data_IF_073882016679
#
_entry.id   IF_073882016679
#
_cell.length_a   1.000
_cell.length_b   1.000
_cell.length_c   1.000
_cell.angle_alpha   90.00
_cell.angle_beta   90.00
_cell.angle_gamma   90.00
#
_symmetry.space_group_name_H-M   'P 1'
#
loop_
_entity.id
_entity.type
_entity.pdbx_description
1 polymer ?
#
# COMPACT_ATOMS: atom_id res chain seq x y z
N UNK A 1 -29.84 -1.61 -11.78
CA UNK A 1 -28.43 -1.72 -12.43
C UNK A 1 -28.08 -0.05 -12.13
N UNK A 2 -26.64 0.44 -11.66
CA UNK A 2 -26.44 1.72 -11.83
C UNK A 2 -24.42 1.38 -12.18
N UNK A 3 -24.71 2.48 -12.93
CA UNK A 3 -23.46 2.65 -13.78
C UNK A 3 -22.39 3.85 -13.16
N UNK A 4 -21.43 4.50 -14.45
CA UNK A 4 -20.90 5.53 -14.57
C UNK A 4 -19.98 5.82 -15.44
N UNK A 5 -20.12 6.93 -15.62
CA UNK A 5 -19.14 7.50 -16.87
C UNK A 5 -17.98 8.66 -15.97
N UNK A 6 -17.29 8.43 -15.79
CA UNK A 6 -15.70 9.43 -15.24
C UNK A 6 -14.89 9.65 -15.81
N UNK A 7 -14.75 9.12 -17.42
CA UNK A 7 -13.86 9.84 -18.61
C UNK A 7 -14.86 9.98 -19.65
N UNK A 8 -14.45 11.15 -20.62
CA UNK A 8 -14.83 11.37 -21.73
C UNK A 8 -15.03 10.21 -22.83
N UNK A 9 -13.80 9.28 -22.93
CA UNK A 9 -13.67 8.03 -23.96
C UNK A 9 -14.81 7.00 -23.65
N UNK A 10 -15.38 6.85 -22.71
CA UNK A 10 -16.35 6.15 -22.16
C UNK A 10 -17.91 6.66 -22.74
N UNK A 11 -17.81 7.70 -23.04
CA UNK A 11 -19.33 8.40 -23.51
C UNK A 11 -20.12 7.54 -24.54
N UNK A 12 -19.38 6.45 -25.55
CA UNK A 12 -19.76 6.27 -26.40
C UNK A 12 -20.60 5.04 -26.05
N UNK A 13 -20.05 4.00 -24.83
CA UNK A 13 -20.97 3.25 -24.94
C UNK A 13 -22.48 3.83 -23.98
N UNK A 14 -22.33 4.63 -23.79
CA UNK A 14 -23.93 5.48 -22.61
C UNK A 14 -25.19 4.75 -23.73
N UNK A 15 -25.23 4.85 -25.09
CA UNK A 15 -26.08 4.42 -25.63
C UNK A 15 -26.17 2.82 -25.87
N UNK A 16 -25.36 2.29 -25.31
CA UNK A 16 -24.89 0.64 -25.49
C UNK A 16 -25.72 -0.14 -24.17
N UNK A 17 -25.70 0.48 -22.77
CA UNK A 17 -26.19 0.82 -21.55
C UNK A 17 -27.12 0.21 -21.09
N UNK A 18 -27.57 -0.83 -20.47
CA UNK A 18 -29.09 -0.65 -20.23
C UNK A 18 -28.75 -0.91 -18.05
N UNK A 19 -28.23 0.36 -17.85
CA UNK A 19 -28.70 0.78 -16.65
C UNK A 19 -29.87 1.79 -16.57
N UNK A 20 -30.37 1.12 -15.29
CA UNK A 20 -31.59 1.94 -15.02
C UNK A 20 -30.92 3.36 -14.09
N UNK A 21 -30.14 3.52 -14.04
CA UNK A 21 -29.39 5.33 -13.69
C UNK A 21 -27.88 5.06 -14.25
N UNK A 22 -27.25 5.96 -14.87
CA UNK A 22 -26.41 6.45 -14.60
C UNK A 22 -26.08 7.70 -13.49
N UNK A 23 -24.40 7.74 -13.53
CA UNK A 23 -24.15 8.94 -12.87
C UNK A 23 -23.03 9.29 -13.92
N UNK A 24 -23.40 10.45 -14.09
CA UNK A 24 -22.60 11.41 -14.78
C UNK A 24 -22.46 12.85 -14.53
N UNK A 25 -21.40 13.56 -15.04
CA UNK A 25 -20.57 14.69 -15.10
C UNK A 25 -21.97 15.91 -15.71
N UNK A 26 -21.96 16.85 -15.43
CA UNK A 26 -22.84 17.91 -15.55
C UNK A 26 -22.64 18.02 -17.10
N UNK A 27 -21.48 18.17 -17.94
CA UNK A 27 -21.01 18.29 -19.02
C UNK A 27 -21.74 17.38 -19.98
N UNK A 28 -21.68 16.23 -19.58
CA UNK A 28 -22.46 15.11 -20.35
C UNK A 28 -23.99 14.60 -20.27
N UNK A 29 -24.09 15.01 -19.50
CA UNK A 29 -26.24 14.95 -19.51
C UNK A 29 -27.17 15.14 -20.56
N UNK A 30 -26.40 16.09 -21.93
CA UNK A 30 -27.37 16.02 -22.90
C UNK A 30 -26.78 14.57 -23.48
N UNK A 31 -25.80 13.90 -23.56
CA UNK A 31 -25.93 12.66 -24.28
C UNK A 31 -26.53 11.66 -23.47
N UNK A 32 -27.57 11.26 -22.91
CA UNK A 32 -28.02 10.49 -22.26
C UNK A 32 -29.74 11.18 -21.61
N UNK A 33 -30.72 9.97 -22.08
CA UNK A 33 -31.64 10.24 -21.93
C UNK A 33 -32.87 9.49 -20.85
N UNK A 34 -32.09 8.65 -20.41
CA UNK A 34 -32.40 7.89 -19.47
C UNK A 34 -32.51 8.89 -18.09
N UNK A 35 -32.67 7.83 -16.67
CA UNK A 35 -31.93 8.44 -15.36
C UNK A 35 -30.60 8.93 -15.12
N UNK A 36 -30.39 9.96 -14.61
CA UNK A 36 -29.12 10.62 -14.48
C UNK A 36 -28.83 10.96 -12.89
N UNK A 37 -27.68 10.43 -12.18
CA UNK A 37 -27.36 11.15 -11.04
C UNK A 37 -26.00 11.85 -11.46
N UNK A 38 -26.42 13.60 -11.43
CA UNK A 38 -25.41 14.50 -11.41
C UNK A 38 -24.58 14.86 -10.52
N UNK A 39 -22.71 14.40 -11.22
CA UNK A 39 -22.27 15.44 -9.88
C UNK A 39 -20.85 15.54 -10.98
N UNK A 40 -19.99 16.53 -10.28
CA UNK A 40 -18.71 16.93 -10.87
C UNK A 40 -17.80 15.83 -10.55
N UNK A 41 -17.75 15.29 -9.71
CA UNK A 41 -17.30 13.92 -9.16
C UNK A 41 -18.06 12.23 -9.55
N UNK A 42 -18.52 11.78 -10.95
CA UNK A 42 -18.62 10.70 -10.72
C UNK A 42 -18.19 9.83 -10.33
N UNK A 43 -16.75 9.27 -10.27
CA UNK A 43 -15.75 8.44 -9.89
C UNK A 43 -16.26 8.20 -8.15
N UNK A 44 -16.48 9.07 -7.55
CA UNK A 44 -16.08 9.53 -5.80
C UNK A 44 -17.90 9.36 -5.93
N UNK A 45 -18.38 9.75 -6.78
CA UNK A 45 -20.31 9.14 -6.64
C UNK A 45 -20.66 7.82 -6.33
N UNK A 46 -20.01 6.93 -7.60
CA UNK A 46 -20.04 5.75 -7.69
C UNK A 46 -19.50 4.71 -6.48
N UNK A 47 -18.32 5.26 -5.93
CA UNK A 47 -17.42 4.41 -5.18
C UNK A 47 -18.62 4.85 -3.34
N UNK A 48 -18.54 5.97 -3.53
CA UNK A 48 -19.81 5.87 -2.14
C UNK A 48 -21.48 5.54 -2.46
N UNK A 49 -21.96 4.68 -3.31
CA UNK A 49 -22.92 4.33 -3.86
C UNK A 49 -22.81 2.78 -3.86
N UNK A 50 -21.66 2.43 -3.94
CA UNK A 50 -21.13 0.56 -3.98
C UNK A 50 -21.38 0.18 -2.49
N UNK A 51 -21.39 1.41 -1.34
CA UNK A 51 -21.62 0.87 -0.20
C UNK A 51 -23.44 0.57 0.12
N UNK A 52 -24.55 1.34 -0.63
CA UNK A 52 -25.57 1.04 -0.37
C UNK A 52 -25.65 -0.38 -1.10
N UNK A 53 -24.59 -0.96 -1.99
CA UNK A 53 -24.72 -2.52 -2.49
C UNK A 53 -24.06 -3.11 -1.92
N UNK A 54 -23.69 -2.72 -0.49
CA UNK A 54 -22.67 -3.48 -0.03
C UNK A 54 -23.30 -4.79 0.77
N UNK A 55 -23.23 -6.14 0.34
CA UNK A 55 -24.14 -7.15 1.64
C UNK A 55 -23.10 -7.77 2.01
N UNK A 56 -21.88 -7.83 2.51
CA UNK A 56 -20.85 -8.04 3.40
C UNK A 56 -21.40 -8.71 3.95
N UNK A 57 -20.59 -9.45 5.53
CA UNK A 57 -21.05 -9.44 6.45
C UNK A 57 -20.79 -8.32 7.64
N UNK A 58 -21.44 -8.15 8.57
CA UNK A 58 -21.73 -7.00 9.38
C UNK A 58 -20.81 -7.40 10.68
N UNK A 59 -20.68 -6.99 11.66
CA UNK A 59 -20.15 -7.32 12.92
C UNK A 59 -21.28 -7.16 14.03
N UNK A 60 -21.59 -8.48 14.14
CA UNK A 60 -22.75 -8.97 14.95
C UNK A 60 -22.62 -8.25 16.53
N UNK A 61 -21.68 -7.71 17.12
CA UNK A 61 -21.43 -7.09 18.34
C UNK A 61 -21.57 -8.74 19.38
N UNK A 62 -21.22 -9.56 18.61
CA UNK A 62 -21.03 -10.93 19.34
C UNK A 62 -19.52 -11.71 20.06
N UNK A 63 -18.93 -11.95 20.95
CA UNK A 63 -18.34 -12.66 21.26
C UNK A 63 -18.59 -14.69 21.20
N UNK A 64 -17.96 -15.15 19.95
CA UNK A 64 -18.14 -16.30 19.72
C UNK A 64 -17.83 -17.47 21.03
N UNK A 65 -18.51 -18.41 21.34
CA UNK A 65 -18.05 -19.10 22.12
C UNK A 65 -16.67 -20.16 22.08
N UNK A 66 -16.16 -20.08 21.24
CA UNK A 66 -15.21 -20.50 20.47
C UNK A 66 -13.77 -19.62 20.14
N UNK A 67 -14.09 -18.11 20.57
CA UNK A 67 -13.30 -17.50 20.37
C UNK A 67 -12.30 -17.56 21.76
N UNK A 68 -11.06 -17.64 21.99
CA UNK A 68 -10.33 -17.10 23.07
C UNK A 68 -10.00 -16.11 23.14
N UNK A 69 -10.48 -15.38 24.78
CA UNK A 69 -10.40 -14.23 24.68
C UNK A 69 -9.70 -14.14 26.53
N UNK A 70 -8.68 -13.42 26.74
CA UNK A 70 -7.63 -13.41 27.79
C UNK A 70 -9.11 -12.60 29.21
N UNK A 71 -9.11 -13.24 30.46
CA UNK A 71 -9.88 -11.94 30.85
C UNK A 71 -9.15 -10.93 31.40
N UNK A 72 -8.30 -10.73 31.05
CA UNK A 72 -7.32 -9.45 30.81
C UNK A 72 -7.43 -8.38 29.90
N UNK A 73 -8.04 -8.50 28.71
CA UNK A 73 -8.17 -8.12 27.61
C UNK A 73 -9.63 -6.41 28.21
N UNK A 74 -9.17 -5.60 27.30
CA UNK A 74 -10.58 -4.93 27.80
C UNK A 74 -11.38 -4.44 26.28
N UNK A 75 -12.17 -4.69 26.40
CA UNK A 75 -13.42 -4.66 25.61
C UNK A 75 -14.05 -3.59 25.30
N UNK A 76 -14.18 -2.95 24.10
CA UNK A 76 -15.64 -1.50 23.99
C UNK A 76 -16.89 -2.01 23.79
N UNK A 77 -17.83 -1.42 23.54
CA UNK A 77 -19.50 -1.57 23.56
C UNK A 77 -19.36 -2.32 22.17
N UNK A 78 -19.57 -3.78 21.38
CA UNK A 78 -20.53 -4.29 20.67
C UNK A 78 -19.06 -4.91 19.57
N UNK A 79 -18.46 -5.45 20.33
CA UNK A 79 -17.47 -5.83 19.94
C UNK A 79 -17.62 -7.14 19.49
N UNK A 80 -17.05 -7.48 18.24
CA UNK A 80 -17.19 -8.99 17.16
C UNK A 80 -16.67 -9.85 17.58
N UNK A 81 -16.25 -11.00 18.15
CA UNK A 81 -14.69 -11.81 17.69
C UNK A 81 -15.30 -13.38 17.87
N UNK A 82 -14.95 -13.20 16.53
CA UNK A 82 -15.02 -15.04 15.71
C UNK A 82 -14.74 -16.11 16.02
N UNK A 83 -15.03 -17.39 15.75
CA UNK A 83 -14.81 -18.70 16.06
C UNK A 83 -13.60 -18.58 15.80
N UNK A 84 -12.46 -19.08 16.82
CA UNK A 84 -10.93 -19.22 16.58
C UNK A 84 -10.54 -18.28 16.39
N UNK A 85 -10.83 -17.27 16.73
CA UNK A 85 -9.73 -15.88 16.92
C UNK A 85 -9.69 -15.62 18.28
N UNK A 86 -8.14 -15.34 18.34
CA UNK A 86 -7.43 -15.26 20.21
C UNK A 86 -6.89 -14.38 20.32
N UNK A 87 -7.61 -13.67 21.19
CA UNK A 87 -6.69 -12.44 21.98
C UNK A 87 -6.25 -12.48 23.23
N UNK A 88 -5.25 -11.54 23.29
CA UNK A 88 -4.11 -11.94 24.72
C UNK A 88 -4.36 -11.09 25.60
N UNK A 89 -3.67 -10.76 26.34
CA UNK A 89 -3.87 -10.71 27.58
C UNK A 89 -3.58 -8.83 27.41
N UNK A 90 -4.19 -7.83 28.00
CA UNK A 90 -3.86 -6.64 27.93
C UNK A 90 -4.08 -5.64 26.61
N UNK A 91 -4.75 -6.79 25.89
CA UNK A 91 -5.32 -6.01 24.60
C UNK A 91 -6.35 -4.97 24.94
N UNK A 92 -6.63 -4.05 24.40
CA UNK A 92 -7.93 -3.04 24.41
C UNK A 92 -8.21 -2.82 22.98
N UNK A 93 -9.27 -3.58 23.03
CA UNK A 93 -10.66 -2.83 21.83
C UNK A 93 -11.58 -2.46 22.01
N UNK A 94 -11.33 -0.68 21.29
CA UNK A 94 -12.27 -0.11 20.73
C UNK A 94 -13.61 -0.39 20.75
N UNK A 95 -14.69 0.28 20.38
CA UNK A 95 -16.03 0.34 20.60
C UNK A 95 -16.50 -0.37 18.71
N UNK A 96 -17.07 -1.56 18.40
CA UNK A 96 -17.75 -2.50 17.24
C UNK A 96 -16.32 -2.74 16.63
N UNK A 97 -15.07 -3.05 17.45
CA UNK A 97 -14.14 -3.53 16.90
C UNK A 97 -14.67 -5.17 16.34
N UNK A 98 -14.46 -5.40 14.94
CA UNK A 98 -14.41 -6.98 14.55
C UNK A 98 -13.17 -7.92 14.66
N UNK A 99 -12.74 -8.83 15.22
CA UNK A 99 -12.01 -9.44 14.75
C UNK A 99 -12.38 -10.74 14.32
N UNK A 100 -11.98 -11.47 13.18
CA UNK A 100 -12.49 -12.42 12.46
C UNK A 100 -12.15 -13.97 12.70
N UNK A 101 -12.54 -14.77 12.25
CA UNK A 101 -12.01 -16.20 12.65
C UNK A 101 -10.99 -16.26 12.72
N UNK A 102 -10.25 -16.89 13.38
CA UNK A 102 -8.56 -17.30 13.25
C UNK A 102 -7.77 -16.31 13.36
N UNK A 103 -8.31 -15.06 13.71
CA UNK A 103 -7.21 -14.04 13.75
C UNK A 103 -6.57 -13.79 15.07
N UNK A 104 -5.92 -13.49 15.21
CA UNK A 104 -4.64 -13.35 16.03
C UNK A 104 -4.25 -12.18 16.48
N UNK A 105 -4.59 -11.95 17.66
CA UNK A 105 -4.19 -10.42 18.87
C UNK A 105 -3.23 -10.47 19.46
N UNK A 106 -2.05 -10.17 19.75
CA UNK A 106 -1.00 -10.27 20.59
C UNK A 106 -1.31 -9.36 21.71
N UNK A 107 -0.25 -9.25 23.01
CA UNK A 107 -0.18 -9.10 24.35
C UNK A 107 -0.18 -7.50 24.01
N UNK A 108 -0.75 -6.72 24.72
CA UNK A 108 -1.14 -5.46 24.71
C UNK A 108 -1.26 -4.44 23.84
N UNK A 109 -1.87 -5.49 22.43
CA UNK A 109 -2.15 -4.61 21.11
C UNK A 109 -3.35 -3.71 21.55
N UNK A 110 -3.66 -2.32 20.64
CA UNK A 110 -4.04 -1.72 20.77
C UNK A 110 -4.96 -1.37 19.44
N UNK A 111 -6.37 -1.66 19.51
CA UNK A 111 -7.20 -1.47 18.40
C UNK A 111 -8.34 -0.31 18.08
N UNK A 112 -8.69 0.58 17.55
CA UNK A 112 -9.10 1.96 17.30
C UNK A 112 -10.54 1.39 17.30
N UNK A 113 -11.51 1.96 17.84
CA UNK A 113 -13.04 1.60 16.80
C UNK A 113 -13.35 1.88 15.32
N UNK A 114 -14.62 0.84 15.53
CA UNK A 114 -14.28 0.53 14.24
C UNK A 114 -13.79 -0.25 12.82
N UNK A 115 -12.57 -1.06 13.49
CA UNK A 115 -11.78 -1.07 13.21
C UNK A 115 -11.97 -2.91 12.98
N UNK A 116 -11.86 -3.44 11.59
CA UNK A 116 -11.68 -4.70 11.11
C UNK A 116 -10.44 -5.23 10.97
N UNK A 117 -10.36 -6.73 11.76
CA UNK A 117 -9.48 -7.41 11.53
C UNK A 117 -9.92 -8.89 10.66
N UNK A 118 -9.96 -8.92 9.45
CA UNK A 118 -10.15 -10.05 8.85
C UNK A 118 -9.78 -11.27 9.00
N UNK A 119 -10.30 -12.54 8.74
CA UNK A 119 -9.63 -14.11 9.02
C UNK A 119 -8.72 -14.01 9.19
N UNK A 120 -7.32 -14.87 9.95
CA UNK A 120 -6.61 -15.62 9.94
C UNK A 120 -5.61 -14.37 10.11
N UNK A 121 -5.94 -12.82 10.29
CA UNK A 121 -5.01 -11.68 9.90
C UNK A 121 -4.22 -12.27 11.91
N UNK A 122 -2.60 -11.43 11.48
CA UNK A 122 -1.84 -11.26 12.51
C UNK A 122 -1.33 -10.48 13.18
N UNK A 123 -1.81 -9.63 14.18
CA UNK A 123 -1.73 -8.28 15.13
C UNK A 123 -0.58 -8.79 16.23
N UNK A 124 0.87 -8.42 16.41
CA UNK A 124 1.68 -8.82 17.10
C UNK A 124 1.42 -8.33 18.49
N UNK A 125 2.51 -8.57 19.18
CA UNK A 125 2.34 -7.84 20.54
C UNK A 125 2.18 -6.24 20.58
N UNK A 126 1.93 -5.19 21.46
CA UNK A 126 2.25 -4.21 21.51
C UNK A 126 1.66 -3.37 20.38
N UNK A 127 1.45 -3.80 19.19
CA UNK A 127 0.84 -2.69 18.49
C UNK A 127 -0.32 -1.92 18.20
N UNK A 128 -0.18 -0.55 18.00
CA UNK A 128 -1.68 0.15 17.64
C UNK A 128 -2.00 0.31 16.37
N UNK A 129 -3.29 0.34 16.24
CA UNK A 129 -3.65 0.19 15.14
C UNK A 129 -5.47 1.12 14.67
N UNK A 130 -4.70 2.20 14.88
CA UNK A 130 -5.99 3.56 14.53
C UNK A 130 -7.88 2.79 14.65
N UNK A 131 -8.53 3.66 14.37
CA UNK A 131 -9.95 3.50 14.41
C UNK A 131 -10.18 3.92 12.44
N UNK A 132 -11.46 2.84 12.56
CA UNK A 132 -12.06 2.66 11.03
C UNK A 132 -11.02 1.73 9.96
N UNK A 133 -9.98 1.08 10.87
CA UNK A 133 -9.17 0.51 9.63
C UNK A 133 -9.71 -1.08 9.21
N UNK A 134 -9.13 -1.49 7.92
CA UNK A 134 -9.24 -2.57 7.87
C UNK A 134 -7.71 -3.44 7.28
N UNK A 135 -7.53 -4.49 8.35
CA UNK A 135 -6.68 -5.74 7.92
C UNK A 135 -7.26 -6.75 7.59
N UNK A 136 -6.75 -7.28 6.25
CA UNK A 136 -7.05 -8.11 5.30
C UNK A 136 -6.67 -8.98 5.53
N UNK A 137 -7.72 -10.77 5.27
CA UNK A 137 -7.12 -12.16 5.48
C UNK A 137 -5.41 -12.34 5.49
N UNK A 138 -4.73 -12.94 6.56
CA UNK A 138 -3.59 -13.31 6.58
C UNK A 138 -2.25 -11.89 6.32
N UNK A 139 -2.61 -10.99 6.75
CA UNK A 139 -1.97 -9.75 6.60
C UNK A 139 -1.06 -9.88 7.96
N UNK A 140 0.22 -9.53 8.31
CA UNK A 140 0.70 -9.82 9.08
C UNK A 140 1.25 -8.50 10.04
N UNK A 141 1.15 -7.63 11.16
CA UNK A 141 1.10 -6.65 11.28
C UNK A 141 2.37 -6.86 12.85
N UNK A 142 3.42 -6.34 12.75
CA UNK A 142 4.43 -6.21 13.84
C UNK A 142 4.86 -7.41 13.89
N UNK A 143 5.40 -8.32 12.70
CA UNK A 143 6.90 -9.30 12.52
C UNK A 143 7.81 -8.36 12.77
N UNK A 144 8.82 -8.96 13.42
CA UNK A 144 10.02 -8.93 13.38
C UNK A 144 10.62 -8.45 12.11
N UNK A 145 11.41 -7.75 12.14
CA UNK A 145 11.95 -6.85 10.65
C UNK A 145 13.17 -8.02 10.53
N UNK A 146 14.10 -7.73 9.07
CA UNK A 146 15.52 -8.10 9.15
C UNK A 146 16.38 -7.55 9.40
N UNK A 147 16.67 -7.82 10.49
CA UNK A 147 17.88 -7.21 11.20
C UNK A 147 19.16 -8.14 11.69
N UNK A 148 20.38 -8.41 10.87
CA UNK A 148 21.20 -9.42 11.49
C UNK A 148 22.86 -8.57 10.79
N UNK A 149 23.20 -8.62 12.10
CA UNK A 149 24.96 -8.06 11.94
C UNK A 149 26.17 -9.70 11.07
N UNK A 150 26.78 -9.28 10.50
CA UNK A 150 27.78 -10.63 10.26
C UNK A 150 28.66 -10.73 11.39
N UNK A 151 29.08 -11.61 11.41
CA UNK A 151 29.77 -11.83 12.31
C UNK A 151 30.81 -12.94 12.02
N UNK A 152 31.75 -13.88 12.40
CA UNK A 152 32.89 -14.75 11.94
C UNK A 152 32.49 -15.69 11.75
N UNK A 153 31.30 -16.40 12.52
CA UNK A 153 30.56 -17.48 12.84
C UNK A 153 29.47 -17.26 11.84
N UNK A 154 28.84 -16.79 12.10
CA UNK A 154 27.78 -16.43 10.75
C UNK A 154 26.60 -15.43 11.05
N UNK A 155 24.90 -15.30 11.18
CA UNK A 155 24.70 -14.01 11.32
C UNK A 155 24.13 -14.13 12.60
N UNK A 156 24.40 -13.16 13.73
CA UNK A 156 23.78 -12.35 14.85
C UNK A 156 22.35 -11.58 14.46
N UNK A 157 21.47 -12.36 14.61
CA UNK A 157 20.00 -11.68 15.29
C UNK A 157 20.42 -9.92 15.87
N UNK A 158 19.73 -9.02 15.41
CA UNK A 158 19.38 -7.69 15.78
C UNK A 158 17.96 -8.12 16.15
N UNK A 159 17.45 -7.48 17.65
CA UNK A 159 16.32 -7.56 18.08
C UNK A 159 15.65 -6.75 17.75
N UNK A 160 14.58 -6.63 17.28
CA UNK A 160 13.27 -5.66 17.04
C UNK A 160 12.51 -4.85 18.22
N UNK A 161 13.06 -4.38 18.66
CA UNK A 161 12.78 -4.02 20.31
C UNK A 161 11.54 -3.07 20.27
N UNK A 162 11.18 -2.10 19.28
CA UNK A 162 10.43 -1.51 18.82
C UNK A 162 8.91 -1.73 18.46
N UNK A 163 7.73 -1.29 17.92
CA UNK A 163 6.56 -1.66 17.53
C UNK A 163 6.10 -1.49 15.93
N UNK A 164 4.72 -1.27 15.73
CA UNK A 164 4.43 -0.77 14.93
C UNK A 164 3.12 0.27 15.41
N UNK A 165 2.58 1.23 14.80
CA UNK A 165 1.97 2.21 14.72
C UNK A 165 0.93 2.97 13.53
N UNK A 166 -0.11 2.44 13.83
CA UNK A 166 -0.80 2.71 12.18
C UNK A 166 -2.05 3.72 12.66
N UNK A 167 -2.43 4.64 11.94
CA UNK A 167 -3.10 5.65 12.16
C UNK A 167 -4.52 5.03 11.76
N UNK A 168 -5.47 6.23 11.35
CA UNK A 168 -6.82 6.16 11.26
C UNK A 168 -7.10 5.90 10.05
N UNK A 169 -8.01 5.23 9.91
CA UNK A 169 -8.49 5.05 8.29
C UNK A 169 -7.74 4.60 7.28
N UNK A 170 -7.10 3.40 7.85
CA UNK A 170 -5.53 2.63 6.84
C UNK A 170 -6.41 1.38 6.30
N UNK A 171 -6.07 1.10 5.15
CA UNK A 171 -6.58 -0.38 4.26
C UNK A 171 -5.06 -0.88 4.19
N UNK A 172 -5.31 -2.38 4.62
CA UNK A 172 -3.83 -3.47 4.58
C UNK A 172 -4.41 -4.63 3.85
N UNK A 173 -3.89 -4.58 2.70
CA UNK A 173 -4.45 -5.63 1.38
C UNK A 173 -3.84 -7.04 2.65
N UNK A 174 -4.57 -8.48 1.46
CA UNK A 174 -3.92 -9.33 2.10
C UNK A 174 -2.78 -9.84 1.84
N UNK A 175 -2.22 -11.06 2.74
CA UNK A 175 -0.84 -11.21 2.73
C UNK A 175 0.40 -10.07 2.70
N UNK A 176 0.05 -9.13 2.92
CA UNK A 176 0.71 -7.78 2.99
C UNK A 176 1.41 -7.88 4.68
N UNK A 177 2.62 -7.77 4.61
CA UNK A 177 3.36 -7.61 5.81
C UNK A 177 3.84 -6.21 6.66
N UNK A 178 4.01 -5.77 7.70
CA UNK A 178 4.14 -4.56 8.03
C UNK A 178 5.19 -4.64 9.10
N UNK A 179 6.71 -4.83 9.14
CA UNK A 179 7.11 -5.45 9.92
C UNK A 179 7.79 -4.34 11.25
N UNK A 180 7.77 -4.87 12.53
CA UNK A 180 8.35 -3.81 13.71
C UNK A 180 9.49 -3.49 13.54
N UNK A 181 9.39 -2.19 13.78
CA UNK A 181 10.95 -1.02 14.01
C UNK A 181 12.02 -1.93 14.82
N UNK A 182 13.26 -1.50 14.51
CA UNK A 182 14.41 -2.06 15.75
C UNK A 182 14.97 -1.45 16.77
N UNK A 183 14.56 -0.18 16.61
CA UNK A 183 14.38 0.94 17.47
C UNK A 183 13.56 2.35 17.95
N UNK A 184 13.01 2.34 16.41
CA UNK A 184 11.79 3.23 16.22
C UNK A 184 10.54 2.51 15.76
N UNK A 185 9.50 3.06 16.05
CA UNK A 185 8.78 2.28 15.22
C UNK A 185 8.47 2.84 13.89
N UNK A 186 7.93 1.42 13.72
CA UNK A 186 7.19 1.45 12.20
C UNK A 186 5.54 2.15 11.83
N UNK A 187 5.92 3.47 11.15
CA UNK A 187 4.90 4.05 11.39
C UNK A 187 4.45 4.41 10.01
N UNK A 188 2.49 4.04 10.09
CA UNK A 188 1.51 4.35 8.70
C UNK A 188 0.53 5.04 8.82
N UNK A 189 1.17 6.06 8.79
CA UNK A 189 -0.29 7.50 8.83
C UNK A 189 -1.67 7.29 8.69
N UNK A 190 -2.28 8.29 8.71
CA UNK A 190 -3.89 8.34 8.85
C UNK A 190 -4.51 8.13 6.96
N UNK A 191 -5.02 7.04 6.57
CA UNK A 191 -6.09 7.13 5.14
C UNK A 191 -4.72 6.45 4.27
N UNK A 192 -3.63 6.24 4.54
CA UNK A 192 -3.44 4.91 4.03
C UNK A 192 -3.48 4.13 3.12
N UNK A 193 -3.28 3.71 2.13
CA UNK A 193 -3.77 2.30 1.68
C UNK A 193 -3.15 1.63 0.59
N UNK A 194 -3.56 0.27 1.23
CA UNK A 194 -1.76 -0.82 0.98
C UNK A 194 -2.63 -1.66 0.38
N UNK A 195 -2.24 -2.38 -1.12
CA UNK A 195 -2.76 -3.44 -1.84
C UNK A 195 -1.79 -4.67 -1.15
N UNK A 196 -2.76 -5.52 -2.19
CA UNK A 196 -2.11 -6.92 -1.70
C UNK A 196 -0.82 -7.43 -1.78
N UNK A 197 -0.17 -8.61 -0.77
CA UNK A 197 1.47 -8.53 -0.87
C UNK A 197 2.24 -7.43 -0.85
N UNK A 198 2.55 -7.06 -0.12
CA UNK A 198 3.20 -5.52 -0.15
C UNK A 198 3.90 -6.22 1.29
N UNK A 199 5.25 -5.64 0.92
CA UNK A 199 6.18 -6.03 2.35
C UNK A 199 6.54 -3.88 2.65
N UNK A 200 6.59 -3.96 3.71
CA UNK A 200 6.82 -2.65 4.68
C UNK A 200 8.40 -2.50 5.57
N UNK A 201 9.16 -3.16 5.37
CA UNK A 201 10.20 -2.91 6.48
C UNK A 201 10.21 -2.23 7.64
N UNK A 202 10.86 -2.98 8.74
CA UNK A 202 11.39 -1.91 10.07
C UNK A 202 11.50 -0.79 9.73
N UNK A 203 11.03 0.59 10.65
CA UNK A 203 11.53 1.33 11.36
C UNK A 203 10.65 2.46 9.34
N UNK A 204 10.34 1.52 8.84
CA UNK A 204 9.59 2.63 7.63
C UNK A 204 8.83 3.58 8.18
N UNK A 205 8.44 4.77 7.27
CA UNK A 205 7.36 5.78 7.67
C UNK A 205 6.80 6.16 6.63
N UNK A 206 4.85 5.67 6.28
CA UNK A 206 4.28 6.05 5.00
C UNK A 206 3.56 7.12 5.81
N UNK A 207 3.57 8.44 5.10
CA UNK A 207 2.72 9.47 5.22
C UNK A 207 1.47 9.38 4.80
N UNK A 208 0.56 10.15 5.21
CA UNK A 208 -1.24 10.19 5.14
C UNK A 208 -1.16 10.22 3.86
N UNK A 209 -2.15 9.25 3.14
CA UNK A 209 -3.24 8.88 2.06
C UNK A 209 -1.96 8.86 1.09
N UNK A 210 -1.21 7.84 1.33
CA UNK A 210 -0.14 7.19 0.19
C UNK A 210 -1.45 6.21 0.10
N UNK A 211 -0.90 5.73 -1.35
CA UNK A 211 -1.28 4.63 -1.65
C UNK A 211 -0.61 3.82 -2.68
N UNK A 212 -0.16 2.49 -2.16
CA UNK A 212 0.75 1.59 -2.07
C UNK A 212 0.50 0.40 -2.82
N UNK A 213 0.26 -0.07 -4.18
CA UNK A 213 -0.15 -1.32 -4.91
C UNK A 213 0.39 -2.91 -4.64
N UNK A 214 -0.05 -3.55 -5.59
CA UNK A 214 0.24 -4.99 -4.61
C UNK A 214 2.27 -5.36 -5.17
N UNK A 215 2.82 -6.46 -4.57
CA UNK A 215 3.86 -6.87 -4.47
C UNK A 215 5.17 -5.63 -4.42
N UNK A 216 4.69 -4.59 -3.78
CA UNK A 216 5.44 -3.44 -3.78
C UNK A 216 6.42 -3.80 -2.18
N UNK A 217 7.50 -3.62 -2.41
CA UNK A 217 8.36 -3.83 -1.47
C UNK A 217 9.33 -2.54 -0.87
N UNK A 218 9.29 -2.38 -0.12
CA UNK A 218 9.80 -1.40 0.74
C UNK A 218 10.91 -1.60 1.98
N UNK A 219 12.06 -1.43 1.60
CA UNK A 219 13.52 -1.62 2.39
C UNK A 219 13.57 -0.79 3.77
N UNK A 220 13.60 -1.37 5.02
CA UNK A 220 14.21 -0.63 6.35
C UNK A 220 14.57 0.56 6.28
N UNK A 221 14.01 1.66 7.33
CA UNK A 221 14.37 3.27 7.52
C UNK A 221 14.35 3.81 6.60
N UNK A 222 13.41 3.71 5.68
CA UNK A 222 12.57 4.20 4.53
C UNK A 222 11.91 5.59 4.54
N UNK A 223 11.74 6.77 4.38
CA UNK A 223 10.34 7.56 4.79
C UNK A 223 10.13 7.87 3.96
N UNK A 224 8.26 7.67 3.37
CA UNK A 224 7.36 7.79 2.46
C UNK A 224 6.89 9.27 2.74
N UNK A 225 6.87 10.08 1.90
CA UNK A 225 6.40 11.30 1.98
C UNK A 225 4.30 10.94 1.77
N UNK A 226 3.43 12.15 2.37
CA UNK A 226 2.40 12.36 2.49
C UNK A 226 1.57 12.37 0.67
N UNK A 227 0.46 11.66 0.31
CA UNK A 227 -0.04 11.30 -0.91
C UNK A 227 1.09 10.82 -2.31
N UNK A 228 1.15 10.23 -2.18
CA UNK A 228 2.24 9.38 -2.46
C UNK A 228 1.29 8.29 -3.48
N UNK A 229 1.86 7.30 -4.43
CA UNK A 229 1.13 6.74 -5.13
C UNK A 229 2.68 5.85 -5.46
N UNK A 230 2.22 4.83 -5.37
CA UNK A 230 3.54 3.72 -5.29
C UNK A 230 2.85 2.41 -5.89
N UNK A 231 3.30 2.41 -7.86
CA UNK A 231 2.38 1.71 -8.37
C UNK A 231 3.32 -0.23 -8.26
N UNK A 232 2.54 -1.02 -8.56
CA UNK A 232 2.82 -2.11 -8.51
C UNK A 232 4.02 -2.59 -8.57
N UNK A 233 4.39 -3.80 -7.89
CA UNK A 233 5.73 -4.58 -7.87
C UNK A 233 7.13 -3.42 -8.11
N UNK A 234 6.86 -2.34 -7.28
CA UNK A 234 8.04 -1.46 -7.03
C UNK A 234 9.04 -1.66 -6.03
N UNK A 235 10.15 -1.36 -6.52
CA UNK A 235 11.11 -1.74 -5.33
C UNK A 235 12.11 -0.82 -4.49
N UNK A 236 12.41 -0.21 -3.20
CA UNK A 236 12.72 0.65 -2.77
C UNK A 236 13.94 0.17 -2.02
N UNK A 237 15.53 0.57 -2.33
CA UNK A 237 16.20 0.39 -1.25
C UNK A 237 16.21 0.87 0.38
N UNK A 238 16.57 0.78 1.26
CA UNK A 238 16.70 1.06 2.38
C UNK A 238 17.18 2.70 2.97
N UNK A 239 16.44 2.95 4.10
CA UNK A 239 17.04 4.51 4.31
C UNK A 239 16.74 5.54 3.47
N UNK A 240 15.85 5.70 2.58
CA UNK A 240 15.53 6.54 1.52
C UNK A 240 14.81 7.57 1.94
N UNK A 241 14.53 8.68 1.43
CA UNK A 241 13.33 9.62 1.84
C UNK A 241 12.84 10.04 0.61
N UNK A 242 11.48 9.66 0.37
CA UNK A 242 10.78 10.45 -0.87
C UNK A 242 9.61 11.36 -0.09
N UNK A 243 9.84 12.62 -1.44
CA UNK A 243 9.00 13.61 -1.10
C UNK A 243 7.71 13.42 -1.01
N UNK A 244 6.79 14.32 -0.66
CA UNK A 244 5.69 14.28 -1.07
C UNK A 244 4.84 13.97 -2.14
N UNK A 245 3.84 13.65 -2.84
CA UNK A 245 2.92 14.05 -4.08
C UNK A 245 4.49 13.20 -5.30
N UNK A 246 5.21 11.91 -4.49
CA UNK A 246 6.07 11.16 -5.61
C UNK A 246 4.70 10.57 -6.28
N UNK A 247 4.74 9.79 -7.77
CA UNK A 247 4.39 8.83 -8.59
C UNK A 247 4.98 7.86 -8.88
N UNK A 248 5.56 7.13 -8.41
CA UNK A 248 6.58 5.62 -8.98
C UNK A 248 5.69 4.95 -9.99
N UNK A 249 6.52 4.54 -11.05
CA UNK A 249 5.72 3.85 -12.02
C UNK A 249 5.56 2.42 -11.38
N UNK A 250 5.04 1.16 -12.34
CA UNK A 250 4.98 0.13 -11.64
C UNK A 250 6.51 -0.46 -12.31
N UNK A 251 6.98 -1.34 -11.53
CA UNK A 251 8.30 -2.32 -11.77
C UNK A 251 9.43 -1.28 -11.46
N UNK A 252 9.28 -0.03 -10.91
CA UNK A 252 9.94 0.87 -10.52
C UNK A 252 11.01 0.36 -9.38
N UNK A 253 12.20 0.24 -9.78
CA UNK A 253 13.22 0.75 -8.51
C UNK A 253 13.93 2.00 -8.00
N UNK A 254 13.59 2.16 -6.89
CA UNK A 254 13.86 3.62 -6.28
C UNK A 254 15.41 2.80 -5.54
N UNK A 255 16.42 3.74 -5.86
CA UNK A 255 17.38 3.21 -5.55
C UNK A 255 18.44 4.23 -4.62
N UNK A 256 17.55 5.97 -5.01
CA UNK A 256 18.74 6.80 -4.54
C UNK A 256 17.23 7.44 -3.92
N UNK A 257 17.07 8.70 -2.67
CA UNK A 257 15.95 9.20 -2.39
C UNK A 257 15.36 10.51 -3.38
N UNK A 258 14.52 10.36 -3.46
CA UNK A 258 12.88 11.33 -4.32
C UNK A 258 12.77 12.34 -3.63
N UNK A 259 13.47 13.51 -3.96
CA UNK A 259 13.67 14.59 -3.18
C UNK A 259 12.11 15.66 -3.86
N UNK A 260 12.32 15.76 -4.47
CA UNK A 260 11.05 16.42 -5.59
C UNK A 260 9.85 15.65 -5.86
N UNK A 261 8.52 16.01 -5.78
CA UNK A 261 7.50 15.92 -6.26
C UNK A 261 7.36 15.46 -7.62
N UNK A 262 6.38 14.96 -8.20
CA UNK A 262 6.47 14.49 -9.68
C UNK A 262 6.05 12.82 -10.36
N UNK A 263 6.13 12.84 -11.09
CA UNK A 263 6.15 11.56 -11.78
C UNK A 263 7.54 10.63 -12.22
N UNK A 264 7.81 9.60 -11.40
CA UNK A 264 9.00 8.82 -11.48
C UNK A 264 8.96 7.34 -12.56
N UNK A 265 9.46 7.07 -13.60
CA UNK A 265 9.67 5.37 -13.69
C UNK A 265 10.93 5.25 -13.87
N UNK A 266 11.15 3.98 -13.81
CA UNK A 266 12.09 2.99 -14.32
C UNK A 266 12.22 1.78 -14.96
N UNK A 267 12.92 1.48 -15.25
CA UNK A 267 13.14 -0.07 -16.31
C UNK A 267 12.64 0.12 -17.64
N UNK A 268 12.66 -1.21 -18.52
CA UNK A 268 12.44 -0.58 -20.63
C UNK A 268 11.38 -1.98 -20.17
N UNK A 269 10.44 -0.86 -21.57
CA UNK A 269 9.52 -1.07 -21.71
C UNK A 269 9.07 -2.21 -22.80
N UNK A 270 7.58 -2.75 -22.35
CA UNK A 270 7.44 -4.41 -23.20
C UNK A 270 8.26 -3.96 -24.62
N UNK A 271 8.77 -5.05 -25.30
CA UNK A 271 9.19 -5.21 -26.76
C UNK A 271 8.65 -6.27 -27.33
N UNK A 272 9.05 -6.65 -28.43
CA UNK A 272 8.79 -7.91 -29.68
C UNK A 272 10.33 -8.50 -28.93
N UNK A 273 10.53 -9.83 -28.96
CA UNK A 273 11.66 -10.65 -28.09
C UNK A 273 12.97 -10.20 -29.27
N UNK A 274 12.42 -10.44 -30.20
CA UNK A 274 14.36 -10.30 -31.14
C UNK A 274 14.36 -8.47 -30.94
N UNK A 275 13.63 -7.55 -30.93
CA UNK A 275 14.11 -6.79 -30.38
C UNK A 275 15.20 -6.00 -28.86
N UNK A 276 13.89 -6.89 -27.83
CA UNK A 276 14.78 -6.58 -26.81
C UNK A 276 15.89 -7.57 -26.45
N UNK A 277 16.24 -8.69 -27.14
CA UNK A 277 16.93 -8.78 -27.29
C UNK A 277 19.02 -8.33 -27.59
N UNK A 278 18.59 -7.82 -28.52
CA UNK A 278 19.37 -7.25 -29.43
C UNK A 278 19.48 -5.26 -28.03
N UNK A 279 18.46 -4.95 -27.80
CA UNK A 279 18.64 -3.65 -26.59
C UNK A 279 19.54 -3.89 -25.27
N UNK A 280 19.14 -5.45 -24.92
CA UNK A 280 19.68 -5.84 -24.02
C UNK A 280 21.12 -6.11 -24.04
N UNK A 281 21.91 -6.97 -25.04
CA UNK A 281 23.21 -7.34 -25.29
C UNK A 281 23.75 -5.57 -25.32
N UNK A 282 22.99 -4.74 -26.14
CA UNK A 282 23.54 -3.61 -26.07
C UNK A 282 24.22 -2.72 -25.35
N UNK A 283 22.98 -2.77 -24.14
CA UNK A 283 23.10 -2.26 -22.84
C UNK A 283 24.25 -2.68 -22.18
N UNK A 284 24.84 -3.89 -22.01
CA UNK A 284 26.14 -4.30 -21.65
C UNK A 284 27.16 -3.86 -22.11
N UNK A 285 27.32 -3.01 -23.65
CA UNK A 285 28.17 -2.81 -24.08
C UNK A 285 28.12 -0.98 -23.92
N UNK A 286 27.20 -0.60 -22.72
CA UNK A 286 27.50 1.06 -23.27
C UNK A 286 28.36 1.59 -23.02
N UNK A 287 29.16 1.04 -21.88
CA UNK A 287 30.31 1.94 -21.53
C UNK A 287 31.24 1.64 -22.57
N UNK A 288 31.32 0.75 -23.56
CA UNK A 288 32.72 0.52 -24.41
C UNK A 288 31.96 1.44 -25.84
N UNK A 289 30.48 1.66 -26.03
CA UNK A 289 30.13 2.45 -27.02
C UNK A 289 30.50 4.13 -26.44
N UNK A 290 30.34 4.59 -25.30
CA UNK A 290 30.20 6.34 -24.32
C UNK A 290 32.19 5.91 -24.93
N UNK A 291 32.98 5.25 -24.63
CA UNK A 291 34.34 5.77 -24.45
C UNK A 291 34.57 5.69 -26.22
N UNK A 292 33.70 5.01 -27.12
CA UNK A 292 34.43 4.96 -28.71
C UNK A 292 33.57 6.52 -29.12
N UNK A 293 32.45 7.04 -28.19
CA UNK A 293 32.06 8.06 -29.02
C UNK A 293 32.55 9.10 -28.59
N UNK A 294 33.41 9.56 -27.25
CA UNK A 294 34.15 10.74 -26.58
C UNK A 294 35.40 10.77 -27.08
N UNK A 295 36.02 9.06 -28.20
CA UNK A 295 36.85 9.62 -28.47
C UNK A 295 36.71 10.15 -29.93
N UNK A 296 35.72 9.80 -30.47
CA UNK A 296 35.07 10.37 -31.78
C UNK A 296 35.47 11.90 -32.26
N UNK A 297 34.43 12.46 -30.70
CA UNK A 297 34.06 13.79 -30.60
C UNK A 297 35.80 14.44 -30.59
N UNK A 298 36.56 14.03 -30.05
CA UNK A 298 37.82 14.65 -29.12
C UNK A 298 38.52 14.26 -31.22
N UNK A 299 37.83 13.36 -31.77
CA UNK A 299 38.75 13.54 -33.07
C UNK A 299 38.25 14.04 -34.03
N UNK A 300 37.12 14.54 -33.97
CA UNK A 300 36.81 15.57 -34.66
C UNK A 300 36.25 17.21 -34.49
N UNK A 301 36.99 17.50 -32.82
CA UNK A 301 36.93 18.79 -32.62
C UNK A 301 35.72 19.10 -31.84
N UNK A 302 34.70 18.23 -31.35
CA UNK A 302 33.85 18.65 -30.84
C UNK A 302 33.82 18.97 -29.48
N UNK A 303 34.26 19.46 -29.01
CA UNK A 303 34.14 20.28 -27.10
C UNK A 303 32.95 19.86 -26.88
N UNK A 304 33.21 18.97 -25.51
CA UNK A 304 31.99 18.42 -24.92
C UNK A 304 31.59 19.84 -24.37
N UNK A 305 30.66 20.03 -24.50
CA UNK A 305 29.13 21.33 -23.39
C UNK A 305 29.36 20.44 -22.83
N UNK A 306 29.81 21.27 -21.32
CA UNK A 306 29.87 20.34 -20.33
C UNK A 306 28.04 19.94 -19.36
N UNK A 307 27.53 19.31 -19.56
CA UNK A 307 26.64 18.38 -18.89
C UNK A 307 27.67 18.09 -17.03
N UNK A 308 26.78 19.35 -16.43
CA UNK A 308 27.84 19.05 -15.30
C UNK A 308 25.94 18.77 -14.68
N UNK A 309 25.65 17.55 -14.93
CA UNK A 309 24.39 17.21 -13.78
C UNK A 309 24.48 15.44 -14.17
N UNK A 310 25.50 14.69 -13.35
CA UNK A 310 24.96 12.94 -13.23
C UNK A 310 25.30 12.64 -12.15
#
# INVERSE_FOLDING_TARGET
>A
HLTFVSEKRHLSKLSLTQAGAVILHPDWVGQWSGCALITETPYVAYAKATEIFDNHPHASGVVHDRAVVSDAAQLGVAVTIDAGAHVEENVSLGDRVWIGAGAFVGQGAQIGDDTVIKPGAVICHAVKIGARCTVHPNATIGADGFGFAPAAEGWIKIQQLASVDIGNDVEIGANSTVDRGALEDTVVEDGVIIDNLVQIGHGVRVGTRTAIAAQVGISGGTQIGARCVIAGQAGMAGHLTIADDVHIGGQGRVASSVTEPGHYSSGTPVQPLRAWLRSASRFTQLDKIVRRLVALEKAVGLEQGGDQDA
#
